data_IF_118145369713
#
_entry.id   IF_118145369713
#
_cell.length_a   1.000
_cell.length_b   1.000
_cell.length_c   1.000
_cell.angle_alpha   90.00
_cell.angle_beta   90.00
_cell.angle_gamma   90.00
#
_symmetry.space_group_name_H-M   'P 1'
#
loop_
_entity.id
_entity.type
_entity.pdbx_description
1 polymer ?
#
# COMPACT_ATOMS: atom_id res chain seq x y z
N UNK A 1 40.88 -40.90 19.87
CA UNK A 1 41.00 -39.02 19.34
C UNK A 1 39.68 -39.34 18.26
N UNK A 2 38.51 -38.75 18.83
CA UNK A 2 37.45 -38.69 18.53
C UNK A 2 37.33 -36.88 18.64
N UNK A 3 37.21 -36.05 17.60
CA UNK A 3 37.17 -34.96 17.99
C UNK A 3 35.64 -34.52 17.48
N UNK A 4 35.15 -33.60 18.76
CA UNK A 4 34.03 -33.23 18.76
C UNK A 4 33.65 -31.70 17.72
N UNK A 5 32.66 -32.13 16.77
CA UNK A 5 32.51 -30.70 15.91
C UNK A 5 31.29 -30.21 16.50
N UNK A 6 31.25 -29.21 17.24
CA UNK A 6 29.85 -28.40 17.83
C UNK A 6 29.67 -27.61 16.63
N UNK A 7 28.95 -27.45 15.38
CA UNK A 7 28.72 -26.57 14.65
C UNK A 7 27.27 -25.33 15.46
N UNK A 8 27.78 -24.46 16.39
CA UNK A 8 27.11 -23.99 16.23
C UNK A 8 26.11 -23.25 15.08
N UNK A 9 24.80 -23.27 15.03
CA UNK A 9 24.53 -22.43 14.39
C UNK A 9 23.41 -21.29 15.03
N UNK A 10 24.23 -20.12 14.83
CA UNK A 10 23.59 -19.31 15.14
C UNK A 10 22.65 -18.54 14.22
N UNK A 11 21.61 -18.82 14.32
CA UNK A 11 20.34 -18.98 13.67
C UNK A 11 19.72 -17.17 13.99
N UNK A 12 19.92 -16.34 13.24
CA UNK A 12 19.45 -14.92 12.82
C UNK A 12 17.78 -15.03 12.79
N UNK A 13 17.26 -14.94 13.72
CA UNK A 13 16.19 -14.76 14.60
C UNK A 13 15.28 -13.15 14.00
N UNK A 14 15.28 -13.15 12.86
CA UNK A 14 14.59 -11.67 12.35
C UNK A 14 13.29 -11.88 13.35
N UNK A 15 12.70 -11.12 14.48
CA UNK A 15 12.20 -10.30 14.57
C UNK A 15 11.63 -9.85 13.98
N UNK A 16 10.14 -9.98 13.07
CA UNK A 16 9.51 -9.29 11.99
C UNK A 16 8.52 -8.89 12.89
N UNK A 17 8.92 -7.08 13.57
CA UNK A 17 8.16 -6.48 13.53
C UNK A 17 6.75 -6.22 13.01
N UNK A 18 5.95 -7.09 12.88
CA UNK A 18 4.87 -6.58 11.85
C UNK A 18 4.14 -5.21 12.47
N UNK A 19 3.98 -4.51 11.48
CA UNK A 19 3.04 -3.33 11.37
C UNK A 19 1.92 -3.84 10.93
N UNK A 20 0.83 -3.44 11.48
CA UNK A 20 -0.52 -4.12 11.19
C UNK A 20 -0.74 -3.33 9.53
N UNK A 21 -0.99 -4.37 8.80
CA UNK A 21 -1.14 -4.15 7.28
C UNK A 21 -3.00 -3.41 6.99
N UNK A 22 -2.85 -2.89 6.24
CA UNK A 22 -4.71 -2.59 5.82
C UNK A 22 -5.06 -2.78 4.65
N UNK A 23 -5.17 -4.02 4.33
CA UNK A 23 -5.31 -4.68 3.10
C UNK A 23 -6.92 -4.65 2.25
N UNK A 24 -7.17 -3.77 2.83
CA UNK A 24 -8.96 -3.45 2.25
C UNK A 24 -9.56 -2.37 3.10
N UNK A 25 -10.69 -2.02 2.57
CA UNK A 25 -11.97 -1.19 2.77
C UNK A 25 -12.20 -1.32 4.33
N UNK A 26 -11.55 -0.36 5.14
CA UNK A 26 -11.38 -0.21 6.42
C UNK A 26 -10.58 -1.49 7.31
N UNK A 27 -9.71 -1.62 6.99
CA UNK A 27 -8.74 -2.31 7.32
C UNK A 27 -9.31 -4.61 7.35
N UNK A 28 -8.39 -5.11 7.50
CA UNK A 28 -8.41 -6.36 7.36
C UNK A 28 -9.77 -7.31 8.02
N UNK A 29 -10.69 -6.59 9.02
CA UNK A 29 -11.53 -6.98 9.63
C UNK A 29 -12.64 -6.13 8.76
N UNK A 30 -12.54 -5.09 7.74
CA UNK A 30 -13.44 -4.41 7.52
C UNK A 30 -14.55 -3.28 8.77
N UNK A 31 -13.81 -4.08 9.53
CA UNK A 31 -14.50 -2.81 11.13
C UNK A 31 -13.75 -1.09 11.53
N UNK A 32 -12.90 -1.40 10.58
CA UNK A 32 -12.17 0.45 10.77
C UNK A 32 -11.67 0.30 11.91
N UNK A 33 -10.81 -0.66 12.39
CA UNK A 33 -10.48 -0.90 13.80
C UNK A 33 -8.63 -0.83 13.87
N UNK A 34 -8.23 0.53 14.12
CA UNK A 34 -6.43 0.29 14.18
C UNK A 34 -6.31 -0.57 15.57
N UNK A 35 -5.46 -1.36 15.09
CA UNK A 35 -4.92 -2.36 16.56
C UNK A 35 -3.49 -2.01 17.14
N UNK A 36 -2.25 -1.15 16.00
CA UNK A 36 -1.03 -1.16 16.30
C UNK A 36 -1.06 -0.41 17.90
N UNK A 37 0.05 -0.10 18.09
CA UNK A 37 0.29 0.75 19.66
C UNK A 37 1.15 1.81 18.85
N UNK A 38 1.46 2.68 20.20
CA UNK A 38 2.62 3.62 20.09
C UNK A 38 2.48 5.08 18.84
N UNK A 39 0.92 5.34 18.49
CA UNK A 39 0.42 6.48 18.27
C UNK A 39 1.09 7.54 19.12
N UNK A 40 1.93 8.53 18.89
CA UNK A 40 2.26 10.32 19.40
C UNK A 40 0.57 10.51 19.58
N UNK A 41 0.59 11.38 20.74
CA UNK A 41 -0.46 12.15 21.12
C UNK A 41 -0.21 13.52 20.71
N UNK A 42 1.54 13.70 20.90
CA UNK A 42 2.06 14.66 19.99
C UNK A 42 3.28 14.44 19.31
N UNK A 43 3.35 15.53 18.32
CA UNK A 43 4.47 15.46 17.72
C UNK A 43 5.09 16.36 17.69
N UNK A 44 6.85 15.59 17.98
CA UNK A 44 8.14 16.16 18.65
C UNK A 44 8.23 17.95 17.83
N UNK A 45 7.76 18.40 17.24
CA UNK A 45 7.87 19.04 15.99
C UNK A 45 6.52 19.80 15.30
N UNK A 46 6.26 21.53 15.31
CA UNK A 46 5.27 21.53 14.82
C UNK A 46 4.97 21.30 13.23
N UNK A 47 6.26 20.52 12.48
CA UNK A 47 6.32 20.30 10.79
C UNK A 47 6.58 18.97 11.19
N UNK A 48 6.05 18.07 10.24
CA UNK A 48 5.72 16.70 10.22
C UNK A 48 6.98 16.36 9.03
N UNK A 49 8.17 16.34 8.37
CA UNK A 49 8.67 15.79 7.71
C UNK A 49 7.90 14.83 6.67
N UNK A 50 8.36 15.34 5.41
CA UNK A 50 7.34 14.57 4.56
C UNK A 50 8.25 13.35 4.21
N UNK A 51 7.84 11.93 4.41
CA UNK A 51 8.80 11.12 4.03
C UNK A 51 8.96 10.74 2.27
N UNK A 52 8.14 10.60 1.46
CA UNK A 52 7.83 10.60 -0.14
C UNK A 52 6.43 11.31 -0.57
N UNK A 53 6.96 11.50 -1.67
CA UNK A 53 5.06 11.77 -2.18
C UNK A 53 5.55 11.81 -3.91
N UNK A 54 4.47 11.02 -4.59
CA UNK A 54 4.39 10.53 -5.67
C UNK A 54 3.08 11.16 -6.44
N UNK A 55 3.51 11.70 -8.19
CA UNK A 55 2.43 12.20 -8.93
C UNK A 55 1.56 11.02 -9.33
N UNK A 56 0.33 11.15 -9.29
CA UNK A 56 -0.91 9.84 -9.55
C UNK A 56 -1.98 10.85 -10.22
N UNK A 57 -2.48 10.46 -11.14
CA UNK A 57 -3.71 11.14 -11.40
C UNK A 57 -4.97 10.77 -10.42
N UNK A 58 -6.07 11.51 -11.13
CA UNK A 58 -7.19 11.54 -10.22
C UNK A 58 -7.92 10.50 -9.44
N UNK A 59 -8.58 10.16 -8.82
CA UNK A 59 -9.10 9.15 -8.36
C UNK A 59 -9.76 9.89 -7.20
N UNK A 60 -11.05 8.65 -6.63
CA UNK A 60 -11.50 8.95 -5.14
C UNK A 60 -10.77 7.63 -4.28
N UNK A 61 -10.07 6.82 -5.07
CA UNK A 61 -9.66 5.38 -4.09
C UNK A 61 -8.64 5.37 -2.85
N UNK A 62 -9.51 5.13 -1.95
CA UNK A 62 -8.68 5.38 -0.44
C UNK A 62 -7.35 4.35 -0.74
N UNK A 63 -6.44 4.40 -0.43
CA UNK A 63 -5.20 3.83 -0.34
C UNK A 63 -4.97 2.51 0.20
N UNK A 64 -4.51 1.64 -0.32
CA UNK A 64 -4.27 0.08 0.66
C UNK A 64 -2.81 -0.18 0.92
N UNK A 65 -2.70 -0.86 2.13
CA UNK A 65 -1.26 -1.02 2.31
C UNK A 65 -1.39 -2.25 2.78
N UNK A 66 -0.09 -3.57 2.07
CA UNK A 66 -0.20 -4.80 2.25
C UNK A 66 1.53 -5.00 2.19
N UNK A 67 1.88 -5.50 3.48
CA UNK A 67 3.21 -6.28 3.16
C UNK A 67 4.43 -5.48 2.36
N UNK A 68 4.42 -4.25 3.08
CA UNK A 68 5.65 -2.75 2.37
C UNK A 68 5.05 -2.81 0.88
N UNK A 69 3.92 -2.63 0.86
CA UNK A 69 3.34 -1.82 -0.40
C UNK A 69 2.04 -1.03 -0.02
N UNK A 70 2.24 0.09 -1.34
CA UNK A 70 0.96 0.71 -1.02
C UNK A 70 -0.14 0.32 -2.05
N UNK A 71 -0.99 0.67 -2.58
CA UNK A 71 -1.63 0.61 -3.40
C UNK A 71 -2.79 1.53 -3.65
N UNK A 72 -3.12 2.07 -4.80
CA UNK A 72 -3.97 3.13 -5.12
C UNK A 72 -4.64 3.07 -6.85
N UNK A 73 -6.03 3.49 -6.91
CA UNK A 73 -6.28 3.72 -8.29
C UNK A 73 -6.31 5.00 -8.78
N UNK A 74 -6.30 5.39 -10.47
CA UNK A 74 -6.16 6.57 -10.78
C UNK A 74 -6.96 6.68 -11.84
N UNK A 75 -7.20 8.03 -12.29
CA UNK A 75 -7.16 7.80 -14.09
C UNK A 75 -6.80 8.57 -14.75
N UNK A 76 -6.64 8.07 -15.92
CA UNK A 76 -5.75 9.06 -16.92
C UNK A 76 -6.60 9.58 -18.27
N UNK A 77 -6.48 10.82 -18.33
CA UNK A 77 -7.49 11.32 -19.36
C UNK A 77 -6.71 11.42 -20.71
N UNK A 78 -5.57 11.70 -20.88
CA UNK A 78 -4.33 11.65 -22.22
C UNK A 78 -3.22 10.75 -21.80
N UNK A 79 -3.13 9.97 -22.84
CA UNK A 79 -3.63 10.12 -24.61
C UNK A 79 -4.68 9.51 -24.88
N UNK A 80 -5.47 8.91 -24.10
CA UNK A 80 -6.31 8.02 -23.79
C UNK A 80 -6.78 7.55 -22.18
N UNK A 81 -8.56 7.57 -22.33
CA UNK A 81 -8.81 7.42 -21.13
C UNK A 81 -8.27 5.95 -20.69
N UNK A 82 -8.33 5.87 -19.37
CA UNK A 82 -8.10 4.72 -18.77
C UNK A 82 -7.76 4.89 -17.07
N UNK A 83 -7.56 3.64 -16.29
CA UNK A 83 -7.58 3.62 -15.19
C UNK A 83 -6.47 2.59 -14.70
N UNK A 84 -5.81 3.16 -14.05
CA UNK A 84 -5.06 2.50 -13.05
C UNK A 84 -5.07 1.56 -11.97
N UNK A 85 -4.31 0.52 -11.94
CA UNK A 85 -3.83 0.12 -10.33
C UNK A 85 -2.52 0.29 -10.29
N UNK A 86 -2.06 1.08 -9.63
CA UNK A 86 -0.74 1.71 -8.97
C UNK A 86 -0.16 0.38 -7.99
N UNK A 87 1.15 0.35 -7.59
CA UNK A 87 2.12 -0.32 -6.36
C UNK A 87 3.06 0.43 -6.33
N UNK A 88 2.80 0.68 -4.91
CA UNK A 88 4.24 1.54 -4.64
C UNK A 88 5.02 0.93 -3.47
N UNK A 89 6.65 0.95 -3.23
CA UNK A 89 7.10 0.85 -2.20
C UNK A 89 6.89 1.79 -1.09
N UNK A 90 6.50 0.82 0.20
CA UNK A 90 5.93 1.88 0.95
C UNK A 90 7.03 2.78 1.98
N UNK A 91 7.89 2.50 1.75
CA UNK A 91 8.60 3.46 2.50
C UNK A 91 9.41 4.30 1.77
N UNK A 92 9.53 4.04 0.25
CA UNK A 92 10.31 5.03 -0.65
C UNK A 92 9.63 5.61 -1.53
N UNK A 93 8.59 5.26 -1.96
CA UNK A 93 7.31 5.44 -3.15
C UNK A 93 7.49 5.00 -3.78
N UNK A 94 8.56 4.34 -4.48
CA UNK A 94 8.82 3.65 -5.46
C UNK A 94 8.07 2.67 -6.43
N UNK A 95 7.66 3.53 -7.80
CA UNK A 95 6.45 2.71 -8.34
C UNK A 95 7.36 1.05 -8.58
N UNK A 96 6.31 0.22 -7.73
CA UNK A 96 7.04 -1.24 -8.08
C UNK A 96 6.02 -1.63 -9.45
N UNK A 97 4.75 -1.38 -9.24
CA UNK A 97 4.43 -1.96 -10.56
C UNK A 97 2.91 -1.03 -11.17
N UNK A 98 2.59 -0.85 -12.24
CA UNK A 98 1.12 -0.38 -12.90
C UNK A 98 0.46 -1.66 -13.22
N UNK A 99 -0.77 -1.56 -13.51
CA UNK A 99 -1.63 -2.01 -14.65
C UNK A 99 -2.54 -1.20 -14.62
N UNK A 100 -2.84 -1.01 -16.06
CA UNK A 100 -3.34 0.16 -16.91
C UNK A 100 -4.65 -1.04 -17.61
N UNK A 101 -5.73 -0.27 -17.53
CA UNK A 101 -7.00 -0.70 -18.72
C UNK A 101 -7.78 0.41 -19.29
N UNK A 102 -8.13 0.11 -20.30
CA UNK A 102 -9.08 1.40 -21.31
C UNK A 102 -10.27 1.32 -20.31
N UNK A 103 -10.75 2.72 -19.81
CA UNK A 103 -11.45 2.78 -19.67
C UNK A 103 -12.67 4.25 -19.77
N UNK A 104 -13.91 4.01 -20.38
CA UNK A 104 -14.28 5.23 -21.28
C UNK A 104 -15.31 5.84 -19.91
N UNK A 105 -15.11 7.22 -19.43
CA UNK A 105 -15.90 7.52 -18.69
C UNK A 105 -17.17 8.66 -20.04
N UNK A 106 -17.93 8.42 -19.69
CA UNK A 106 -18.90 8.45 -20.72
C UNK A 106 -20.76 9.37 -20.01
N UNK A 107 -21.47 9.87 -19.50
CA UNK A 107 -22.20 10.30 -19.02
C UNK A 107 -22.16 9.95 -17.40
N UNK A 108 -20.91 10.07 -17.08
CA UNK A 108 -20.55 9.58 -15.16
C UNK A 108 -20.62 11.38 -15.20
N UNK A 109 -21.68 11.28 -13.77
CA UNK A 109 -21.58 12.58 -12.91
C UNK A 109 -20.27 13.36 -12.41
N UNK A 110 -19.64 12.23 -11.84
CA UNK A 110 -18.73 12.73 -11.20
C UNK A 110 -17.23 11.55 -11.87
N UNK A 111 -16.21 12.62 -12.51
CA UNK A 111 -15.72 11.53 -13.62
C UNK A 111 -14.16 11.91 -13.19
N UNK A 112 -13.95 12.28 -12.37
CA UNK A 112 -12.27 12.08 -11.45
C UNK A 112 -12.09 11.06 -11.65
N UNK A 113 -12.53 9.84 -10.97
CA UNK A 113 -11.89 8.38 -11.30
C UNK A 113 -12.82 7.29 -10.44
N UNK A 114 -11.37 6.63 -10.35
CA UNK A 114 -12.29 4.97 -9.71
C UNK A 114 -12.74 5.60 -7.97
N UNK A 115 -13.21 4.62 -7.39
CA UNK A 115 -13.81 5.15 -6.27
C UNK A 115 -13.38 3.63 -5.04
N UNK A 116 -13.40 2.96 -5.40
CA UNK A 116 -13.00 1.27 -4.31
C UNK A 116 -11.64 1.64 -4.15
N UNK A 117 -11.18 1.38 -2.68
CA UNK A 117 -10.12 0.84 -2.37
C UNK A 117 -9.50 -0.75 -2.99
N UNK A 118 -8.45 -0.76 -3.29
CA UNK A 118 -8.04 -2.15 -4.09
C UNK A 118 -8.05 -3.27 -2.66
N UNK A 119 -8.81 -3.99 -3.02
CA UNK A 119 -8.76 -5.27 -2.20
C UNK A 119 -7.40 -6.26 -2.39
N UNK A 120 -6.49 -6.72 -1.44
CA UNK A 120 -5.26 -7.14 -1.06
C UNK A 120 -5.64 -8.39 -0.16
N UNK A 121 -5.53 -9.44 -0.93
CA UNK A 121 -5.98 -11.18 -0.90
C UNK A 121 -5.30 -12.03 -2.00
N UNK A 122 -4.58 -13.04 -0.73
CA UNK A 122 -4.23 -14.02 -1.60
C UNK A 122 -2.88 -13.91 -2.97
N UNK A 123 -1.97 -12.61 -1.97
CA UNK A 123 -1.35 -12.09 -3.08
C UNK A 123 -1.55 -11.69 -3.87
N UNK A 124 -2.87 -10.95 -4.25
CA UNK A 124 -3.32 -10.69 -5.62
C UNK A 124 -4.23 -9.13 -5.39
N UNK A 125 -4.11 -8.44 -6.04
CA UNK A 125 -5.04 -7.12 -6.11
C UNK A 125 -6.41 -7.58 -6.89
N UNK A 126 -7.30 -6.96 -6.39
CA UNK A 126 -8.31 -6.86 -7.22
C UNK A 126 -9.27 -5.55 -6.97
N UNK A 127 -9.50 -4.79 -8.32
CA UNK A 127 -10.27 -3.69 -8.30
C UNK A 127 -11.33 -3.53 -9.15
#
# INVERSE_FOLDING_TARGET
MHRILLFVIVGIIHLSCQTQDWPDWRGENRDGVWKESGIVEKFDSDVIELKWSVPIGPGYSGPTVSKGKVYVTDRLERPSQAERVLCFDEQTGEQIWAHQYDCVYEGVGYPAGPRASVVISGGKAYS
#
